data_IF_900327101828
#
_entry.id   IF_900327101828
#
_cell.length_a   1.000
_cell.length_b   1.000
_cell.length_c   1.000
_cell.angle_alpha   90.00
_cell.angle_beta   90.00
_cell.angle_gamma   90.00
#
_symmetry.space_group_name_H-M   'P 1'
#
loop_
_entity.id
_entity.type
_entity.pdbx_description
1 polymer ?
#
# COMPACT_ATOMS: atom_id res chain seq x y z
N UNK A 1 -9.07 28.40 22.83
CA UNK A 1 -8.75 28.91 21.64
C UNK A 1 -8.01 27.20 20.95
N UNK A 2 -8.90 26.53 20.60
CA UNK A 2 -8.67 26.17 19.32
C UNK A 2 -7.87 25.62 19.06
N UNK A 3 -7.06 24.03 19.43
CA UNK A 3 -7.09 22.86 18.49
C UNK A 3 -6.63 23.60 17.00
N UNK A 4 -5.37 23.11 17.31
CA UNK A 4 -4.66 22.62 15.99
C UNK A 4 -4.59 20.79 16.24
N UNK A 5 -5.24 20.09 15.90
CA UNK A 5 -5.18 18.44 15.17
C UNK A 5 -5.04 18.09 13.75
N UNK A 6 -3.05 18.67 13.60
CA UNK A 6 -2.50 18.02 12.60
C UNK A 6 -2.61 16.57 12.50
N UNK A 7 -3.60 16.00 12.42
CA UNK A 7 -3.99 14.63 11.91
C UNK A 7 -2.78 14.42 11.00
N UNK A 8 -1.53 14.22 10.95
CA UNK A 8 -0.95 13.26 10.32
C UNK A 8 -1.76 11.99 9.90
N UNK A 9 -1.81 11.76 9.31
CA UNK A 9 -2.57 10.49 9.11
C UNK A 9 -1.69 9.44 8.46
N UNK A 10 -1.46 9.04 9.74
CA UNK A 10 -0.26 7.53 9.97
C UNK A 10 -0.48 6.62 8.53
N UNK A 11 0.85 6.11 7.66
CA UNK A 11 0.53 5.42 6.76
C UNK A 11 1.63 4.38 7.53
N UNK A 12 0.85 3.17 7.19
CA UNK A 12 0.80 1.90 7.74
C UNK A 12 1.31 1.19 6.61
N UNK A 13 2.80 1.22 5.64
CA UNK A 13 2.81 1.54 4.72
C UNK A 13 2.12 0.81 3.21
N UNK A 14 1.83 -0.60 2.89
CA UNK A 14 1.16 -1.08 2.48
C UNK A 14 -0.12 -1.76 2.35
N UNK A 15 0.12 -2.68 3.90
CA UNK A 15 -0.76 -3.55 4.70
C UNK A 15 -1.05 -3.00 5.87
N UNK A 16 -2.12 -2.93 6.49
CA UNK A 16 -2.29 -2.87 7.77
C UNK A 16 -3.48 -3.11 8.45
N UNK A 17 -4.58 -4.58 7.85
CA UNK A 17 -5.68 -4.23 8.70
C UNK A 17 -5.69 -5.08 9.98
N UNK A 18 -4.64 -5.54 10.33
CA UNK A 18 -4.00 -5.95 11.43
C UNK A 18 -2.65 -6.34 11.62
N UNK A 19 -1.60 -5.99 12.63
CA UNK A 19 -0.55 -6.57 13.23
C UNK A 19 0.84 -7.32 12.50
N UNK A 20 1.42 -6.25 12.80
CA UNK A 20 3.12 -7.13 12.80
C UNK A 20 3.69 -7.41 13.18
N UNK A 21 3.90 -8.97 14.11
CA UNK A 21 4.39 -8.83 15.26
C UNK A 21 5.71 -8.64 15.07
N UNK A 22 6.36 -8.70 16.58
CA UNK A 22 7.39 -8.11 16.70
C UNK A 22 8.68 -8.97 16.09
N UNK A 23 9.87 -8.59 15.43
CA UNK A 23 10.92 -9.28 14.93
C UNK A 23 11.22 -10.52 16.24
N UNK A 24 11.02 -11.70 15.87
CA UNK A 24 11.08 -12.84 17.01
C UNK A 24 12.42 -12.44 17.69
N UNK A 25 13.58 -11.83 17.17
CA UNK A 25 14.85 -11.47 17.86
C UNK A 25 14.94 -10.97 18.89
N UNK A 26 13.91 -9.68 19.08
CA UNK A 26 13.91 -8.98 20.36
C UNK A 26 12.68 -9.88 21.11
N UNK A 27 11.87 -10.33 21.18
CA UNK A 27 10.74 -10.51 21.66
C UNK A 27 10.32 -11.17 22.95
N UNK A 28 11.56 -11.46 23.35
CA UNK A 28 11.40 -12.49 24.87
C UNK A 28 10.95 -11.56 26.08
N UNK A 29 11.00 -9.80 25.89
CA UNK A 29 10.81 -8.86 27.46
C UNK A 29 9.63 -7.89 27.12
N UNK A 30 8.68 -8.06 26.09
CA UNK A 30 7.84 -6.76 25.51
C UNK A 30 6.57 -7.06 26.07
N UNK A 31 6.00 -6.67 27.47
CA UNK A 31 4.60 -6.90 27.48
C UNK A 31 3.56 -7.02 26.59
N UNK A 32 2.51 -7.31 26.52
CA UNK A 32 1.19 -7.55 25.55
C UNK A 32 0.68 -6.49 25.54
N UNK A 33 1.02 -5.07 26.43
CA UNK A 33 0.18 -3.73 26.28
C UNK A 33 1.05 -2.82 25.44
N UNK A 34 2.41 -2.57 25.91
CA UNK A 34 3.34 -1.95 25.33
C UNK A 34 3.52 -2.15 23.00
N UNK A 35 2.67 -3.53 23.49
CA UNK A 35 2.62 -3.44 22.00
C UNK A 35 2.03 -2.70 20.81
N UNK A 36 1.28 -2.13 21.40
CA UNK A 36 0.25 -1.11 20.80
C UNK A 36 0.61 0.78 20.55
N UNK A 37 1.93 0.95 21.41
CA UNK A 37 2.18 1.97 21.74
C UNK A 37 3.50 2.41 20.82
N UNK A 38 4.45 1.50 20.48
CA UNK A 38 5.34 1.91 19.76
C UNK A 38 4.82 1.53 18.46
N UNK A 39 5.51 2.41 17.27
CA UNK A 39 5.15 1.94 15.18
C UNK A 39 6.47 1.28 15.36
N UNK A 40 6.25 0.03 15.37
CA UNK A 40 7.49 -0.49 14.65
C UNK A 40 7.60 -1.65 13.66
N UNK A 41 6.50 -0.70 12.59
CA UNK A 41 6.84 -0.69 11.59
C UNK A 41 7.80 -0.43 10.87
N UNK A 42 8.75 -0.84 10.44
CA UNK A 42 10.71 -0.43 9.64
C UNK A 42 10.11 0.58 8.66
N UNK A 43 11.26 0.86 8.38
CA UNK A 43 11.57 1.51 7.05
C UNK A 43 10.56 1.29 6.04
N UNK A 44 9.77 1.94 5.43
CA UNK A 44 8.79 1.99 4.14
C UNK A 44 9.76 0.61 3.12
N UNK A 45 9.09 -0.39 2.89
CA UNK A 45 9.73 -0.95 1.38
C UNK A 45 10.11 -0.02 0.02
N UNK A 46 11.39 -0.17 -0.11
CA UNK A 46 11.45 0.20 -1.51
C UNK A 46 10.47 0.54 -2.56
N UNK A 47 10.29 1.34 -3.06
CA UNK A 47 8.72 1.28 -3.99
C UNK A 47 8.66 0.01 -5.20
N UNK A 48 10.03 -0.18 -5.59
CA UNK A 48 9.74 -1.61 -6.06
C UNK A 48 9.66 -2.65 -5.62
N UNK A 49 10.02 -2.75 -4.66
CA UNK A 49 9.63 -4.26 -3.55
C UNK A 49 7.94 -4.39 -3.45
N UNK A 50 7.40 -2.78 -3.32
CA UNK A 50 5.96 -2.54 -2.96
C UNK A 50 5.05 -2.57 -4.04
N UNK A 51 5.88 -2.47 -5.48
CA UNK A 51 5.17 -2.89 -6.69
C UNK A 51 5.23 -4.69 -7.21
N UNK A 52 6.07 -4.66 -6.91
CA UNK A 52 6.24 -6.59 -6.82
C UNK A 52 4.82 -7.28 -6.19
N UNK A 53 4.97 -6.52 -4.95
CA UNK A 53 3.98 -6.89 -3.84
C UNK A 53 2.62 -6.78 -4.40
N UNK A 54 2.33 -5.81 -4.69
CA UNK A 54 0.83 -5.37 -5.65
C UNK A 54 1.07 -6.16 -6.64
N UNK A 55 1.32 -6.29 -7.33
CA UNK A 55 1.34 -7.34 -8.61
C UNK A 55 0.82 -8.93 -8.46
N UNK A 56 1.65 -9.18 -7.31
CA UNK A 56 1.27 -10.36 -6.58
C UNK A 56 -0.18 -10.64 -5.99
N UNK A 57 -0.67 -9.39 -5.83
CA UNK A 57 -1.82 -9.29 -5.04
C UNK A 57 -3.19 -8.85 -6.23
N UNK A 58 -2.49 -9.31 -7.41
CA UNK A 58 -3.72 -8.79 -8.42
C UNK A 58 -4.32 -9.77 -9.03
N UNK A 59 -4.23 -11.57 -8.34
CA UNK A 59 -4.57 -12.13 -8.17
C UNK A 59 -6.07 -13.11 -7.51
N UNK A 60 -5.69 -11.85 -5.94
CA UNK A 60 -7.35 -11.72 -5.19
C UNK A 60 -8.07 -10.54 -5.75
N UNK A 61 -7.47 -9.73 -6.88
CA UNK A 61 -8.52 -8.91 -7.01
C UNK A 61 -9.77 -8.79 -7.78
N UNK A 62 -10.59 -9.57 -6.98
CA UNK A 62 -11.86 -9.42 -7.68
C UNK A 62 -12.82 -9.22 -6.28
N UNK A 63 -14.10 -9.32 -6.90
CA UNK A 63 -15.58 -9.23 -5.44
C UNK A 63 -14.52 -8.04 -4.58
N UNK A 64 -14.85 -9.35 -3.14
CA UNK A 64 -14.65 -8.62 -1.87
C UNK A 64 -12.83 -7.69 -1.82
N UNK A 65 -12.10 -8.75 -2.87
CA UNK A 65 -10.87 -8.39 -2.45
C UNK A 65 -10.27 -7.38 -3.48
N UNK A 66 -11.14 -7.14 -4.14
CA UNK A 66 -10.30 -5.40 -5.52
C UNK A 66 -10.53 -4.53 -4.20
N UNK A 67 -11.39 -4.33 -2.95
CA UNK A 67 -10.95 -3.09 -2.12
C UNK A 67 -10.05 -3.07 -1.75
N UNK A 68 -9.46 -4.36 -1.11
CA UNK A 68 -8.37 -4.63 -0.37
C UNK A 68 -7.56 -4.49 -1.32
N UNK A 69 -7.17 -5.00 -2.54
CA UNK A 69 -6.24 -4.41 -3.52
C UNK A 69 -6.10 -2.46 -3.74
N UNK A 70 -7.68 -2.04 -3.77
CA UNK A 70 -7.48 -0.40 -4.16
C UNK A 70 -7.02 -0.07 -3.16
N UNK A 71 -6.89 -0.43 -1.70
CA UNK A 71 -6.34 0.36 -0.42
C UNK A 71 -5.08 -0.12 -0.49
N UNK A 72 -4.61 -1.21 -1.04
CA UNK A 72 -2.96 -1.46 -1.22
C UNK A 72 -2.52 -0.46 -2.53
N UNK A 73 -2.77 -0.27 -3.42
CA UNK A 73 -2.01 0.21 -4.56
C UNK A 73 -2.67 1.76 -4.30
N UNK A 74 -3.70 2.32 -2.94
CA UNK A 74 -3.33 3.76 -2.73
C UNK A 74 -2.21 4.01 -1.72
N UNK A 75 -1.56 2.61 -0.73
CA UNK A 75 -0.49 2.78 -0.47
C UNK A 75 0.49 2.70 -1.23
N UNK A 76 0.85 2.02 -2.18
CA UNK A 76 1.93 1.83 -2.92
C UNK A 76 1.88 3.78 -3.52
N UNK A 77 0.53 4.48 -4.43
CA UNK A 77 0.64 5.65 -4.56
C UNK A 77 1.34 6.94 -3.56
N UNK A 78 1.01 6.38 -2.59
CA UNK A 78 1.85 7.75 -1.44
C UNK A 78 3.05 7.52 -1.53
N UNK A 79 3.52 6.13 -1.66
CA UNK A 79 4.98 5.62 -1.30
C UNK A 79 5.78 6.03 -2.41
N UNK A 80 5.12 6.16 -3.69
CA UNK A 80 5.57 7.13 -5.11
C UNK A 80 5.87 8.51 -4.82
N UNK A 81 4.69 8.98 -4.11
CA UNK A 81 5.08 10.76 -4.09
C UNK A 81 6.30 10.66 -2.78
N UNK A 82 7.00 9.54 -1.66
CA UNK A 82 7.73 10.02 -1.06
C UNK A 82 8.95 9.38 -1.62
N UNK A 83 9.04 8.44 -2.54
CA UNK A 83 10.05 8.51 -3.47
C UNK A 83 10.19 9.27 -3.96
N UNK A 84 9.45 10.29 -4.17
CA UNK A 84 9.80 11.73 -5.43
C UNK A 84 9.50 11.05 -6.60
N UNK A 85 8.68 9.91 -6.80
CA UNK A 85 7.93 9.54 -8.20
C UNK A 85 6.85 10.06 -8.28
N UNK A 86 6.13 11.50 -8.48
CA UNK A 86 5.03 11.68 -8.64
C UNK A 86 4.25 11.15 -10.07
N UNK A 87 4.71 10.83 -11.04
CA UNK A 87 3.94 10.17 -12.18
C UNK A 87 3.31 8.59 -11.84
N UNK A 88 4.60 7.76 -11.39
CA UNK A 88 4.02 6.80 -10.76
C UNK A 88 2.78 6.55 -9.52
N UNK A 89 2.78 7.70 -8.98
CA UNK A 89 1.98 7.91 -7.71
C UNK A 89 0.77 8.27 -8.39
N UNK A 90 0.64 9.13 -9.29
CA UNK A 90 -0.70 9.58 -9.99
C UNK A 90 -1.40 8.21 -10.94
N UNK A 91 -0.66 7.77 -11.00
CA UNK A 91 -0.88 6.70 -12.25
C UNK A 91 -1.59 5.17 -11.34
N UNK A 92 -0.47 5.05 -10.05
CA UNK A 92 -1.18 4.12 -8.67
C UNK A 92 -2.33 4.79 -8.37
N UNK A 93 -2.83 6.02 -8.25
CA UNK A 93 -4.00 6.73 -7.57
C UNK A 93 -5.15 6.05 -8.43
N UNK A 94 -5.25 6.63 -9.70
CA UNK A 94 -5.85 6.12 -10.83
C UNK A 94 -6.19 4.85 -11.16
N UNK A 95 -5.61 4.06 -10.70
CA UNK A 95 -5.57 2.45 -10.63
C UNK A 95 -6.40 2.13 -9.80
N UNK A 96 -5.90 2.36 -8.61
CA UNK A 96 -6.80 1.96 -7.06
C UNK A 96 -8.16 2.46 -7.55
N UNK A 97 -8.55 3.57 -7.86
CA UNK A 97 -10.03 4.49 -8.34
C UNK A 97 -10.39 3.69 -8.95
N UNK A 98 -10.03 2.80 -9.93
CA UNK A 98 -10.61 2.12 -10.68
C UNK A 98 -11.37 0.36 -10.26
N UNK A 99 -10.27 0.74 -9.73
CA UNK A 99 -10.38 -0.98 -9.31
C UNK A 99 -11.41 -0.89 -8.14
N UNK A 100 -11.29 0.18 -7.17
CA UNK A 100 -12.32 0.23 -5.70
C UNK A 100 -13.80 0.43 -6.65
N UNK A 101 -13.98 0.88 -7.45
CA UNK A 101 -15.28 1.32 -7.74
C UNK A 101 -15.80 0.01 -9.28
N UNK A 102 -15.05 -0.39 -10.01
CA UNK A 102 -15.43 -1.52 -11.02
C UNK A 102 -15.13 -3.15 -10.31
N UNK A 103 -14.26 -3.45 -9.72
CA UNK A 103 -13.81 -4.57 -9.14
C UNK A 103 -14.49 -5.32 -8.46
N UNK A 104 -15.08 -4.63 -7.72
CA UNK A 104 -16.52 -5.37 -7.09
C UNK A 104 -17.63 -6.08 -8.43
N UNK A 105 -17.50 -5.79 -9.57
CA UNK A 105 -18.45 -6.23 -10.20
C UNK A 105 -17.79 -6.78 -11.96
N UNK A 106 -16.59 -6.50 -11.83
CA UNK A 106 -16.15 -7.03 -13.06
C UNK A 106 -14.70 -7.57 -12.37
N UNK A 107 -14.30 -8.22 -13.46
CA UNK A 107 -12.76 -9.17 -13.54
C UNK A 107 -11.61 -8.26 -14.00
N UNK A 108 -10.88 -7.61 -13.11
CA UNK A 108 -10.04 -6.83 -13.56
C UNK A 108 -8.51 -7.03 -14.02
N UNK A 109 -8.46 -8.00 -13.77
CA UNK A 109 -6.97 -8.67 -13.53
C UNK A 109 -6.06 -9.30 -14.65
N UNK A 110 -6.75 -9.05 -16.29
CA UNK A 110 -5.48 -9.08 -17.20
C UNK A 110 -5.29 -7.31 -17.40
N UNK A 111 -6.63 -6.61 -17.01
CA UNK A 111 -5.73 -4.67 -17.60
C UNK A 111 -5.64 -5.09 -16.45
N UNK A 112 -5.33 -5.07 -14.94
CA UNK A 112 -4.21 -4.67 -13.55
C UNK A 112 -3.20 -5.13 -14.32
N UNK A 113 -2.97 -6.22 -14.60
CA UNK A 113 -1.22 -6.54 -15.33
C UNK A 113 -0.63 -5.24 -16.15
N UNK A 114 -1.29 -5.20 -17.29
CA UNK A 114 -0.81 -4.10 -18.30
C UNK A 114 -1.06 -2.59 -17.26
N UNK A 115 -1.29 -2.18 -17.20
CA UNK A 115 -1.65 -1.26 -16.03
C UNK A 115 -0.09 -0.85 -15.19
N UNK A 116 -0.08 -2.37 -14.56
CA UNK A 116 0.94 -2.81 -13.33
C UNK A 116 2.73 -2.27 -14.20
N UNK A 117 2.57 -3.37 -15.55
CA UNK A 117 3.20 -3.14 -16.51
C UNK A 117 3.89 -1.47 -16.99
N UNK A 118 3.08 -0.78 -17.08
CA UNK A 118 2.76 0.70 -17.51
C UNK A 118 3.57 1.13 -16.65
N UNK A 119 2.94 1.40 -15.20
CA UNK A 119 3.35 1.61 -14.49
C UNK A 119 5.04 1.38 -13.73
N UNK A 120 5.43 0.67 -14.21
CA UNK A 120 6.95 -0.20 -13.59
C UNK A 120 7.74 0.27 -14.69
N UNK A 121 7.45 0.57 -16.05
CA UNK A 121 7.96 1.13 -17.15
C UNK A 121 8.29 2.53 -16.88
N UNK A 122 7.23 3.14 -16.54
CA UNK A 122 7.71 4.64 -16.14
C UNK A 122 8.71 5.13 -14.65
N UNK A 123 9.04 4.19 -14.25
CA UNK A 123 10.03 4.08 -12.53
C UNK A 123 11.36 3.84 -13.44
N UNK A 124 11.23 3.51 -14.45
CA UNK A 124 12.91 2.86 -14.69
C UNK A 124 13.12 4.11 -16.07
N UNK A 125 12.22 4.93 -16.68
CA UNK A 125 12.57 5.82 -17.25
C UNK A 125 12.69 6.71 -16.29
N UNK A 126 12.57 7.71 -15.31
CA UNK A 126 13.12 8.92 -14.49
C UNK A 126 14.35 8.48 -14.37
#
# INVERSE_FOLDING_TARGET
MLKDVGRTTTMYWVDCDTYFGPDRRRAAKMRLMDRRKENLARRPPALNSALRQLRFRVIDATGEGAKAFASRAQGVAKLAEIDREPRASAMLARLAQHVGTRGVCADLRETLYGHLDTIHGALQAA
#
